data_IF_069795615657
#
_entry.id   IF_069795615657
#
_cell.length_a   1.000
_cell.length_b   1.000
_cell.length_c   1.000
_cell.angle_alpha   90.00
_cell.angle_beta   90.00
_cell.angle_gamma   90.00
#
_symmetry.space_group_name_H-M   'P 1'
#
loop_
_entity.id
_entity.type
_entity.pdbx_description
1 polymer ?
#
# COMPACT_ATOMS: atom_id res chain seq x y z
N UNK A 1 33.29 21.30 -20.93
CA UNK A 1 34.42 22.07 -21.29
C UNK A 1 34.52 23.80 -21.36
N UNK A 2 34.92 24.50 -20.75
CA UNK A 2 34.71 25.96 -20.86
C UNK A 2 35.82 26.37 -21.87
N UNK A 3 35.39 27.16 -23.00
CA UNK A 3 36.06 27.54 -23.59
C UNK A 3 36.39 29.24 -23.25
N UNK A 4 37.38 29.48 -22.24
CA UNK A 4 37.45 31.03 -21.95
C UNK A 4 38.19 31.47 -23.71
N UNK A 5 37.37 32.60 -23.93
CA UNK A 5 37.88 33.39 -24.97
C UNK A 5 38.54 34.45 -24.39
N UNK A 6 40.13 34.20 -24.60
CA UNK A 6 41.16 35.47 -24.37
C UNK A 6 40.47 36.97 -25.05
N UNK A 7 40.65 38.08 -24.72
CA UNK A 7 40.59 38.81 -25.06
C UNK A 7 42.25 39.29 -26.04
N UNK A 8 42.03 38.95 -27.38
CA UNK A 8 43.50 39.18 -28.04
C UNK A 8 43.54 40.79 -28.27
N UNK A 9 44.36 41.68 -27.42
CA UNK A 9 44.97 43.24 -26.94
C UNK A 9 45.54 43.65 -28.55
N UNK A 10 44.67 44.39 -29.54
CA UNK A 10 45.48 44.82 -30.40
C UNK A 10 46.34 45.41 -30.64
N UNK A 11 47.81 45.47 -30.57
CA UNK A 11 48.59 46.21 -30.79
C UNK A 11 48.66 47.62 -31.26
N UNK A 12 49.27 48.75 -30.79
CA UNK A 12 49.19 50.27 -31.07
C UNK A 12 50.12 50.16 -32.44
N UNK A 13 49.29 50.79 -33.30
CA UNK A 13 50.12 51.33 -34.59
C UNK A 13 49.84 50.02 -36.11
N UNK A 14 48.44 49.20 -35.60
CA UNK A 14 47.95 48.76 -37.09
C UNK A 14 47.43 49.50 -37.78
N UNK A 15 47.78 49.22 -39.62
CA UNK A 15 47.20 50.13 -40.81
C UNK A 15 45.11 49.18 -40.66
N UNK A 16 44.17 50.05 -40.94
CA UNK A 16 43.03 49.99 -40.95
C UNK A 16 42.99 48.55 -41.92
N UNK A 17 43.46 48.31 -42.98
CA UNK A 17 43.43 47.13 -43.39
C UNK A 17 44.01 45.56 -42.82
N UNK A 18 44.44 45.76 -41.88
CA UNK A 18 45.45 44.93 -41.05
C UNK A 18 44.28 44.72 -39.73
N UNK A 19 43.72 45.57 -39.12
CA UNK A 19 42.36 45.28 -38.36
C UNK A 19 41.45 44.92 -39.22
N UNK A 20 41.16 45.07 -40.43
CA UNK A 20 39.76 44.50 -40.89
C UNK A 20 40.33 43.13 -41.06
N UNK A 21 41.38 42.64 -41.67
CA UNK A 21 41.48 41.29 -42.04
C UNK A 21 41.77 40.55 -40.40
N UNK A 22 42.29 41.49 -39.05
CA UNK A 22 41.98 40.24 -37.98
C UNK A 22 40.76 40.10 -37.48
N UNK A 23 39.75 41.60 -38.15
CA UNK A 23 38.73 41.10 -37.54
C UNK A 23 37.47 39.89 -38.46
N UNK A 24 37.90 40.14 -39.67
CA UNK A 24 37.22 38.86 -40.47
C UNK A 24 37.73 37.35 -40.05
N UNK A 25 39.06 37.19 -39.63
CA UNK A 25 39.79 36.30 -39.63
C UNK A 25 39.08 35.63 -38.13
N UNK A 26 38.79 36.63 -37.06
CA UNK A 26 38.28 36.44 -35.75
C UNK A 26 36.87 36.00 -36.05
N UNK A 27 36.04 36.68 -36.65
CA UNK A 27 34.89 36.29 -37.25
C UNK A 27 34.34 34.89 -37.93
N UNK A 28 35.67 34.35 -38.74
CA UNK A 28 35.38 33.55 -39.53
C UNK A 28 35.83 32.01 -38.36
N UNK A 29 36.59 32.46 -37.39
CA UNK A 29 36.85 31.53 -36.28
C UNK A 29 35.94 31.48 -35.08
N UNK A 30 34.91 32.39 -34.88
CA UNK A 30 33.41 32.30 -34.54
C UNK A 30 32.60 31.25 -34.93
N UNK A 31 32.58 32.02 -36.55
CA UNK A 31 31.49 31.17 -37.23
C UNK A 31 32.03 29.60 -37.22
N UNK A 32 33.51 29.13 -37.55
CA UNK A 32 33.76 27.70 -37.16
C UNK A 32 33.04 27.20 -35.66
N UNK A 33 33.76 27.64 -35.02
CA UNK A 33 33.46 26.77 -33.12
C UNK A 33 31.91 27.31 -32.96
N UNK A 34 31.05 27.95 -33.77
CA UNK A 34 29.68 27.92 -33.16
C UNK A 34 28.94 26.84 -33.55
N UNK A 35 29.31 26.75 -35.66
CA UNK A 35 29.33 25.44 -36.17
C UNK A 35 29.73 24.31 -35.68
N UNK A 36 30.61 23.78 -35.07
CA UNK A 36 31.41 22.67 -34.46
C UNK A 36 30.15 22.44 -32.89
N UNK A 37 29.96 23.63 -32.34
CA UNK A 37 29.04 23.47 -31.08
C UNK A 37 28.22 23.34 -31.45
N UNK A 38 27.33 23.87 -32.80
CA UNK A 38 25.81 23.34 -33.05
C UNK A 38 26.19 21.45 -33.67
N UNK A 39 26.96 21.18 -34.53
CA UNK A 39 27.31 19.70 -34.87
C UNK A 39 27.40 18.90 -33.64
N UNK A 40 28.14 19.15 -32.74
CA UNK A 40 28.20 18.45 -31.37
C UNK A 40 26.63 18.53 -30.79
N UNK A 41 26.08 19.35 -30.60
CA UNK A 41 24.47 19.76 -29.86
C UNK A 41 24.16 18.99 -30.62
N UNK A 42 23.98 18.78 -32.20
CA UNK A 42 23.05 18.08 -32.94
C UNK A 42 23.35 16.47 -32.78
N UNK A 43 24.57 16.01 -32.85
CA UNK A 43 24.82 14.61 -32.70
C UNK A 43 24.75 13.97 -31.56
N UNK A 44 24.94 14.93 -29.96
CA UNK A 44 24.41 14.74 -28.66
C UNK A 44 22.60 14.60 -28.68
N UNK A 45 21.97 15.17 -29.12
CA UNK A 45 21.07 15.68 -29.27
C UNK A 45 20.29 14.33 -30.63
N UNK A 46 20.14 13.68 -31.38
CA UNK A 46 20.38 12.67 -31.98
C UNK A 46 20.64 11.35 -31.32
N UNK A 47 21.61 11.27 -30.57
CA UNK A 47 22.48 9.92 -30.26
C UNK A 47 21.66 9.63 -28.78
N UNK A 48 21.30 10.97 -28.29
CA UNK A 48 20.32 11.01 -27.41
C UNK A 48 19.03 10.87 -27.28
N UNK A 49 18.16 10.82 -28.51
CA UNK A 49 16.74 10.33 -29.01
C UNK A 49 16.69 9.27 -29.73
N UNK A 50 18.15 8.51 -29.73
CA UNK A 50 18.12 7.01 -30.69
C UNK A 50 18.21 6.13 -29.47
N UNK A 51 18.96 6.56 -28.32
CA UNK A 51 19.04 6.09 -27.10
C UNK A 51 17.95 5.85 -25.89
N UNK A 52 17.45 6.56 -26.11
CA UNK A 52 16.04 6.99 -25.39
C UNK A 52 15.14 5.76 -25.81
N UNK A 53 14.88 5.85 -27.07
CA UNK A 53 13.77 5.17 -28.27
C UNK A 53 14.21 3.83 -28.20
N UNK A 54 15.28 3.73 -27.86
CA UNK A 54 16.36 2.13 -28.14
C UNK A 54 16.13 1.38 -26.54
N UNK A 55 16.63 2.60 -25.77
CA UNK A 55 16.79 1.15 -24.41
C UNK A 55 15.93 1.68 -23.38
N UNK A 56 14.93 2.90 -23.22
CA UNK A 56 13.90 3.16 -22.62
C UNK A 56 12.87 2.03 -22.34
N UNK A 57 12.83 1.18 -21.47
CA UNK A 57 11.51 0.61 -21.41
C UNK A 57 10.71 1.05 -20.16
N UNK A 58 9.58 1.65 -20.52
CA UNK A 58 8.67 2.11 -19.81
C UNK A 58 7.37 1.36 -20.35
N UNK A 59 6.97 1.17 -19.16
CA UNK A 59 5.38 0.50 -19.44
C UNK A 59 4.71 1.90 -20.80
N UNK A 60 4.03 0.81 -22.02
CA UNK A 60 3.78 1.43 -22.73
C UNK A 60 2.37 2.15 -22.37
N UNK A 61 2.18 3.80 -23.00
CA UNK A 61 0.49 4.14 -23.01
C UNK A 61 -0.78 3.43 -22.89
N UNK A 62 -0.41 2.60 -23.90
CA UNK A 62 -1.69 1.71 -24.29
C UNK A 62 -1.61 0.71 -23.00
N UNK A 63 -0.95 0.12 -22.09
CA UNK A 63 -1.11 -0.24 -21.21
C UNK A 63 -1.42 0.00 -19.38
N UNK A 64 -0.84 1.49 -20.01
CA UNK A 64 -0.84 2.21 -18.61
C UNK A 64 -2.08 3.26 -18.81
N UNK A 65 -3.16 3.22 -18.33
CA UNK A 65 -3.52 2.46 -17.23
C UNK A 65 -4.67 2.12 -18.23
N UNK A 66 -4.91 0.15 -18.15
CA UNK A 66 -6.21 -0.28 -17.99
C UNK A 66 -7.16 0.03 -17.09
N UNK A 67 -8.54 0.39 -17.90
CA UNK A 67 -9.64 0.52 -16.60
C UNK A 67 -9.51 2.27 -16.77
N UNK A 68 -8.83 2.72 -16.90
CA UNK A 68 -8.56 4.48 -16.41
C UNK A 68 -9.90 4.84 -16.61
N UNK A 69 -10.67 4.96 -17.90
CA UNK A 69 -11.72 5.55 -18.02
C UNK A 69 -13.05 5.56 -17.09
N UNK A 70 -12.93 3.95 -16.49
CA UNK A 70 -14.28 3.86 -15.49
C UNK A 70 -13.79 3.92 -14.17
N UNK A 71 -12.29 3.39 -13.71
CA UNK A 71 -11.71 4.19 -12.64
C UNK A 71 -11.56 5.63 -12.25
N UNK A 72 -11.66 6.22 -13.69
CA UNK A 72 -11.96 8.01 -13.31
C UNK A 72 -13.23 8.56 -12.90
N UNK A 73 -13.97 7.34 -13.52
CA UNK A 73 -16.08 7.70 -13.33
C UNK A 73 -16.02 8.03 -11.97
N UNK A 74 -15.27 6.40 -11.07
CA UNK A 74 -15.52 6.05 -10.35
C UNK A 74 -15.51 6.89 -8.97
N UNK A 75 -13.94 7.56 -9.74
CA UNK A 75 -13.10 8.39 -8.27
C UNK A 75 -13.96 10.19 -8.59
N UNK A 76 -14.52 10.55 -9.65
CA UNK A 76 -15.33 11.69 -10.00
C UNK A 76 -16.51 11.50 -9.39
N UNK A 77 -17.59 10.24 -9.37
CA UNK A 77 -18.41 10.13 -8.49
C UNK A 77 -18.23 9.99 -6.96
N UNK A 78 -17.05 9.83 -6.61
CA UNK A 78 -16.91 9.59 -4.96
C UNK A 78 -16.29 10.93 -4.35
N UNK A 79 -15.91 11.59 -4.98
CA UNK A 79 -15.84 12.98 -5.57
C UNK A 79 -16.75 14.03 -4.81
N UNK A 80 -17.54 13.61 -6.16
CA UNK A 80 -19.32 14.75 -6.03
C UNK A 80 -19.89 14.38 -4.94
N UNK A 81 -19.44 13.06 -4.40
CA UNK A 81 -20.86 12.33 -3.36
C UNK A 81 -19.63 13.26 -2.18
N UNK A 82 -18.83 13.71 -1.94
CA UNK A 82 -18.12 14.40 -0.59
C UNK A 82 -17.80 15.55 -0.52
N UNK A 83 -19.11 16.41 -1.36
CA UNK A 83 -18.67 17.80 -1.18
C UNK A 83 -18.28 18.40 -0.04
N UNK A 84 -18.84 18.04 0.95
CA UNK A 84 -18.43 18.80 2.40
C UNK A 84 -17.18 18.14 3.16
N UNK A 85 -16.62 16.98 2.48
CA UNK A 85 -15.80 16.21 3.42
C UNK A 85 -14.11 16.36 3.39
N UNK A 86 -13.71 17.26 3.99
CA UNK A 86 -11.92 18.00 3.28
C UNK A 86 -11.11 16.89 3.47
N UNK A 87 -11.38 15.70 3.87
CA UNK A 87 -10.45 14.80 3.79
C UNK A 87 -11.32 12.76 3.79
N UNK A 88 -10.98 11.98 3.37
CA UNK A 88 -11.13 11.03 3.39
C UNK A 88 -10.17 10.10 2.34
N UNK A 89 -10.01 8.83 2.51
CA UNK A 89 -8.96 7.72 1.96
C UNK A 89 -9.98 6.74 1.18
N UNK A 90 -9.18 6.33 0.19
CA UNK A 90 -9.86 5.39 -0.55
C UNK A 90 -8.53 4.43 -1.24
N UNK A 91 -8.91 3.64 -1.06
CA UNK A 91 -8.22 2.61 -1.79
C UNK A 91 -8.76 1.87 -3.24
N UNK A 92 -7.67 0.78 -3.73
CA UNK A 92 -7.91 -0.36 -4.76
C UNK A 92 -8.19 -1.88 -4.13
N UNK A 93 -9.32 -2.74 -4.52
CA UNK A 93 -9.31 -3.68 -4.46
C UNK A 93 -8.00 -4.65 -4.82
N UNK A 94 -7.76 -4.27 -5.85
CA UNK A 94 -6.27 -4.55 -6.24
C UNK A 94 -5.40 -3.14 -7.14
N UNK A 95 -3.65 -2.92 -7.11
CA UNK A 95 -3.46 -2.04 -7.71
C UNK A 95 -2.65 -2.26 -8.83
N UNK A 96 -2.64 -1.28 -9.85
CA UNK A 96 -1.78 -1.76 -11.00
C UNK A 96 -0.50 -1.11 -10.57
N UNK A 97 -0.07 -0.14 -9.95
CA UNK A 97 1.45 0.58 -9.31
C UNK A 97 0.95 0.99 -7.80
N UNK A 98 2.17 0.94 -7.09
CA UNK A 98 1.81 1.15 -5.34
C UNK A 98 1.27 2.66 -5.20
N UNK A 99 1.72 3.60 -6.82
CA UNK A 99 1.18 4.68 -6.30
C UNK A 99 0.18 5.42 -6.96
N UNK A 100 -1.03 4.60 -7.10
CA UNK A 100 -2.54 4.46 -7.56
C UNK A 100 -2.73 5.68 -7.85
N UNK A 101 -2.85 6.05 -6.01
CA UNK A 101 -3.40 6.89 -5.88
C UNK A 101 -3.38 8.25 -5.73
N UNK A 102 -1.60 8.66 -5.66
CA UNK A 102 -1.56 9.88 -6.39
C UNK A 102 -1.59 9.86 -8.31
N UNK A 103 -1.41 8.85 -8.79
CA UNK A 103 -1.39 8.54 -10.45
C UNK A 103 -3.24 9.29 -10.57
N UNK A 104 -4.19 8.45 -9.74
CA UNK A 104 -5.55 8.54 -10.16
C UNK A 104 -5.97 10.03 -9.39
N UNK A 105 -5.66 10.34 -8.87
CA UNK A 105 -6.11 11.76 -7.74
C UNK A 105 -6.89 11.58 -6.84
N UNK A 106 -6.43 10.19 -6.07
CA UNK A 106 -7.29 10.10 -4.51
C UNK A 106 -6.47 9.56 -3.50
N UNK A 107 -6.23 9.88 -2.06
CA UNK A 107 -5.69 10.44 -1.24
C UNK A 107 -6.20 8.20 -0.73
N UNK A 108 -4.64 7.67 -1.37
CA UNK A 108 -4.54 6.33 -1.35
C UNK A 108 -3.79 5.76 0.36
N UNK A 109 -2.92 4.63 0.06
CA UNK A 109 -2.34 4.09 1.14
C UNK A 109 -1.27 3.61 0.66
N UNK A 110 -1.49 3.10 -0.21
CA UNK A 110 -0.45 2.41 -1.23
C UNK A 110 0.94 3.37 -1.32
N UNK A 111 1.74 3.19 -1.17
CA UNK A 111 2.76 3.73 -1.23
C UNK A 111 4.53 3.44 -1.96
N UNK A 112 5.15 3.42 -2.63
CA UNK A 112 6.77 3.26 -3.29
C UNK A 112 7.45 4.85 -3.38
N UNK A 113 8.18 4.82 -2.58
CA UNK A 113 9.43 6.09 -2.23
C UNK A 113 9.97 5.78 -1.56
N UNK A 114 11.46 6.22 -1.97
CA UNK A 114 12.93 6.60 -1.41
C UNK A 114 12.99 7.08 -0.41
N UNK A 115 12.00 8.09 0.25
CA UNK A 115 11.58 8.68 1.52
C UNK A 115 10.69 8.32 2.06
N UNK A 116 10.01 7.01 2.10
CA UNK A 116 9.40 6.78 3.15
C UNK A 116 9.69 6.53 4.53
N UNK A 117 8.54 7.07 5.29
CA UNK A 117 8.58 6.55 7.05
C UNK A 117 8.77 5.35 6.91
N UNK A 118 9.95 4.80 7.80
CA UNK A 118 10.52 3.75 8.47
C UNK A 118 9.26 3.22 9.19
N UNK A 119 8.57 4.15 10.12
CA UNK A 119 7.69 3.76 11.14
C UNK A 119 6.47 3.17 10.76
N UNK A 120 6.03 4.19 9.47
CA UNK A 120 5.06 3.56 8.58
C UNK A 120 4.78 2.74 7.78
N UNK A 121 5.88 2.12 7.36
CA UNK A 121 6.07 0.55 6.72
C UNK A 121 6.28 -0.66 7.88
N UNK A 122 6.86 -0.37 8.96
CA UNK A 122 6.43 -1.27 9.94
C UNK A 122 5.33 -1.27 10.54
N UNK A 123 4.77 -0.03 10.62
CA UNK A 123 3.22 -0.52 11.16
C UNK A 123 1.98 -1.15 10.22
N UNK A 124 2.46 -0.87 8.69
CA UNK A 124 1.79 -1.39 7.78
C UNK A 124 1.80 -3.06 7.50
N UNK A 125 3.36 -3.53 7.94
CA UNK A 125 3.74 -4.94 8.15
C UNK A 125 3.25 -5.38 9.29
N UNK A 126 3.29 -4.40 10.79
CA UNK A 126 2.70 -5.33 11.47
C UNK A 126 1.07 -5.55 11.30
N UNK A 127 0.16 -4.81 10.74
CA UNK A 127 -1.00 -5.13 9.93
C UNK A 127 -1.28 -6.06 9.03
N UNK A 128 -0.34 -6.42 8.62
CA UNK A 128 -0.51 -7.68 7.78
C UNK A 128 -0.23 -7.18 6.14
N UNK A 129 -0.03 -5.91 6.08
CA UNK A 129 0.14 -5.10 4.70
C UNK A 129 1.82 -5.98 3.96
N UNK A 130 1.65 -6.10 2.77
CA UNK A 130 2.89 -6.40 1.61
C UNK A 130 4.17 -4.85 1.83
N UNK A 131 4.97 -5.12 3.15
CA UNK A 131 5.75 -4.41 3.43
C UNK A 131 7.35 -4.90 2.87
N UNK A 132 8.41 -4.01 2.41
CA UNK A 132 9.38 -4.20 2.13
C UNK A 132 10.80 -4.33 3.13
N UNK A 133 11.48 -5.52 3.58
CA UNK A 133 12.57 -4.80 4.40
C UNK A 133 13.52 -3.65 4.10
N UNK A 134 13.59 -2.93 2.92
CA UNK A 134 13.84 -1.92 2.53
C UNK A 134 13.39 -0.69 3.28
N UNK A 135 11.88 -1.10 3.70
CA UNK A 135 11.36 0.05 4.21
C UNK A 135 10.60 1.51 3.62
N UNK A 136 10.89 0.93 1.39
CA UNK A 136 10.43 1.86 0.93
C UNK A 136 9.02 1.93 -0.19
N UNK A 137 8.54 0.57 0.46
CA UNK A 137 7.46 0.33 -0.19
C UNK A 137 6.28 -0.24 1.11
N UNK A 138 5.12 0.19 0.52
CA UNK A 138 3.81 -1.22 1.43
C UNK A 138 2.60 -0.82 0.11
N UNK A 139 2.15 -1.96 0.33
CA UNK A 139 0.88 -2.13 -0.59
C UNK A 139 -0.71 -2.77 0.47
N UNK A 140 -1.31 -2.02 -0.12
CA UNK A 140 -3.13 -2.14 0.69
C UNK A 140 -3.58 -2.83 -0.43
N UNK A 141 -3.50 -3.49 -0.73
CA UNK A 141 -4.46 -4.86 -1.47
C UNK A 141 -5.55 -5.81 -1.27
N UNK A 142 -5.57 -5.94 0.34
CA UNK A 142 -6.75 -7.12 1.08
C UNK A 142 -7.31 -6.01 1.99
N UNK A 143 -8.32 -5.99 2.41
CA UNK A 143 -8.98 -5.06 3.46
C UNK A 143 -9.19 -6.58 4.36
N UNK A 144 -8.75 -5.48 5.36
CA UNK A 144 -8.71 -6.21 6.96
C UNK A 144 -10.08 -4.84 7.53
N UNK A 145 -10.78 -5.61 8.46
CA UNK A 145 -12.07 -4.87 8.44
C UNK A 145 -11.34 -4.32 10.42
N UNK A 146 -10.56 -4.75 11.00
CA UNK A 146 -9.72 -3.69 11.94
C UNK A 146 -8.90 -2.82 11.30
N UNK A 147 -8.03 -3.47 10.10
CA UNK A 147 -6.95 -2.21 9.82
C UNK A 147 -7.20 -1.04 9.16
N UNK A 148 -8.60 -1.45 8.97
CA UNK A 148 -9.31 -0.32 7.68
C UNK A 148 -10.09 0.75 9.15
N UNK A 149 -10.51 0.42 9.91
CA UNK A 149 -11.08 1.25 11.43
C UNK A 149 -9.63 2.39 11.33
N UNK A 150 -7.92 1.90 11.84
CA UNK A 150 -7.32 2.84 12.22
C UNK A 150 -7.10 3.55 10.92
N UNK A 151 -6.41 2.94 9.77
CA UNK A 151 -6.29 3.69 8.73
C UNK A 151 -7.10 4.51 7.60
N UNK A 152 -8.56 4.83 8.38
CA UNK A 152 -9.34 5.41 8.25
C UNK A 152 -10.15 5.01 6.14
N UNK A 153 -9.71 4.34 6.01
CA UNK A 153 -10.43 3.83 4.56
C UNK A 153 -12.27 3.78 4.27
N UNK A 154 -11.99 4.64 3.67
CA UNK A 154 -13.84 4.87 3.12
C UNK A 154 -14.84 4.37 2.25
N UNK A 155 -13.54 4.34 1.39
CA UNK A 155 -13.95 3.86 -0.07
C UNK A 155 -12.91 2.69 -0.45
N UNK A 156 -13.41 1.69 -1.24
CA UNK A 156 -12.79 0.65 -2.28
C UNK A 156 -13.02 0.96 -3.34
N UNK A 157 -12.61 1.05 -4.47
CA UNK A 157 -12.46 1.32 -5.81
C UNK A 157 -12.34 -0.37 -6.36
N UNK A 158 -12.76 -1.12 -6.90
CA UNK A 158 -13.12 -2.09 -7.73
C UNK A 158 -13.19 -1.91 -9.29
N UNK A 159 -11.81 -2.47 -9.67
CA UNK A 159 -11.29 -1.87 -10.96
C UNK A 159 -11.55 -2.51 -12.34
N UNK A 160 -11.66 -4.14 -11.86
CA UNK A 160 -11.80 -5.06 -13.26
C UNK A 160 -12.74 -6.14 -12.76
N UNK A 161 -14.23 -6.14 -12.48
CA UNK A 161 -14.76 -7.02 -11.95
C UNK A 161 -14.46 -7.97 -11.50
N UNK A 162 -13.59 -8.36 -10.69
CA UNK A 162 -13.46 -9.43 -10.08
C UNK A 162 -13.83 -8.79 -8.52
N UNK A 163 -15.02 -9.12 -8.06
CA UNK A 163 -15.56 -9.20 -6.93
C UNK A 163 -15.00 -9.87 -5.84
N UNK A 164 -14.42 -9.71 -4.84
CA UNK A 164 -13.99 -9.97 -3.82
C UNK A 164 -15.12 -9.33 -2.79
N UNK A 165 -15.97 -10.08 -2.63
CA UNK A 165 -17.29 -8.98 -1.86
C UNK A 165 -16.71 -9.40 -0.41
N UNK A 166 -16.65 -8.20 0.43
CA UNK A 166 -16.57 -7.96 1.95
C UNK A 166 -17.77 -7.80 2.43
N UNK A 167 -18.76 -8.34 3.54
CA UNK A 167 -19.50 -8.19 4.04
C UNK A 167 -19.41 -6.85 4.94
N UNK A 168 -18.66 -6.27 4.77
CA UNK A 168 -18.14 -4.68 5.06
C UNK A 168 -18.03 -3.38 4.17
N UNK A 169 -18.04 -4.10 2.93
CA UNK A 169 -18.47 -3.36 2.31
C UNK A 169 -19.71 -2.89 1.41
N UNK A 170 -19.86 -1.95 1.22
CA UNK A 170 -21.68 -1.77 0.70
C UNK A 170 -21.29 -1.34 -1.52
N UNK A 171 -21.63 -1.78 -2.51
CA UNK A 171 -21.89 -1.50 -3.72
C UNK A 171 -22.38 0.09 -3.73
N UNK A 172 -21.66 0.95 -4.06
CA UNK A 172 -22.48 2.34 -3.87
C UNK A 172 -23.29 2.71 -5.42
N UNK A 173 -21.88 2.24 -6.47
CA UNK A 173 -22.62 2.76 -7.91
C UNK A 173 -21.45 1.92 -8.47
N UNK A 174 -21.25 1.47 -9.66
CA UNK A 174 -20.92 0.86 -10.44
C UNK A 174 -20.56 1.59 -11.90
N UNK A 175 -19.53 1.66 -13.08
CA UNK A 175 -19.42 2.38 -13.98
C UNK A 175 -18.41 1.02 -15.21
N UNK A 176 -19.29 0.20 -16.06
CA UNK A 176 -19.00 -0.35 -16.36
C UNK A 176 -18.57 -1.77 -15.93
N UNK A 177 -16.93 -1.97 -15.75
CA UNK A 177 -16.55 -3.37 -15.11
C UNK A 177 -15.47 -2.87 -13.69
N UNK A 178 -15.73 -1.50 -13.40
CA UNK A 178 -15.20 -0.99 -12.07
C UNK A 178 -16.52 -0.19 -10.97
N UNK A 179 -16.41 -0.58 -9.88
CA UNK A 179 -17.24 -0.08 -8.63
C UNK A 179 -16.90 0.59 -7.92
N UNK A 180 -17.41 1.46 -6.73
CA UNK A 180 -17.28 1.90 -5.63
C UNK A 180 -17.74 1.36 -4.64
N UNK A 181 -16.99 1.29 -4.13
CA UNK A 181 -17.61 0.21 -2.87
C UNK A 181 -17.38 1.18 -1.22
N UNK A 182 -18.57 1.31 -0.52
CA UNK A 182 -18.39 2.35 0.91
C UNK A 182 -18.00 1.72 1.85
N UNK A 183 -16.96 1.59 3.03
CA UNK A 183 -17.24 0.77 4.05
C UNK A 183 -17.94 1.11 5.53
N UNK A 184 -18.77 -0.02 6.17
CA UNK A 184 -19.83 0.32 6.54
C UNK A 184 -19.61 0.50 8.34
N UNK A 185 -18.07 0.63 8.22
CA UNK A 185 -17.65 0.59 9.62
C UNK A 185 -15.97 1.56 9.44
N UNK A 186 -16.72 2.93 8.88
CA UNK A 186 -15.51 4.12 8.63
C UNK A 186 -15.46 4.79 9.83
N UNK A 187 -14.07 5.10 9.96
CA UNK A 187 -13.60 6.20 11.05
C UNK A 187 -12.84 6.81 10.43
N UNK A 188 -12.93 8.52 10.75
CA UNK A 188 -12.16 9.48 10.00
C UNK A 188 -10.85 9.11 10.59
N UNK A 189 -10.02 10.74 10.08
CA UNK A 189 -8.75 10.79 10.25
C UNK A 189 -8.39 10.91 11.37
N UNK A 190 -8.90 11.00 12.27
CA UNK A 190 -8.83 10.82 13.97
C UNK A 190 -10.14 10.50 14.65
N UNK A 191 -9.55 9.79 15.97
CA UNK A 191 -11.07 9.62 16.94
C UNK A 191 -10.35 9.47 18.20
N UNK A 192 -11.22 9.87 19.31
CA UNK A 192 -10.80 9.08 20.51
C UNK A 192 -10.80 7.48 21.04
N UNK A 193 -9.22 7.13 21.92
CA UNK A 193 -8.95 6.30 21.89
C UNK A 193 -9.25 6.24 23.67
N UNK A 194 -8.57 5.14 24.13
CA UNK A 194 -7.63 4.53 25.80
C UNK A 194 -6.31 5.09 25.51
N UNK A 195 -6.05 5.73 26.61
CA UNK A 195 -4.85 6.34 26.96
C UNK A 195 -3.90 5.19 26.58
N UNK A 196 -3.95 3.46 26.88
CA UNK A 196 -3.49 2.09 26.70
C UNK A 196 -2.62 2.53 25.03
N UNK A 197 -3.08 2.80 23.97
CA UNK A 197 -3.21 2.81 22.98
C UNK A 197 -1.79 3.58 22.85
N UNK A 198 -1.16 4.35 23.13
CA UNK A 198 -0.03 5.26 23.57
C UNK A 198 1.16 4.08 24.30
N UNK A 199 0.99 3.13 24.25
CA UNK A 199 2.22 2.07 24.67
C UNK A 199 2.24 0.69 24.14
N UNK A 200 1.46 1.06 22.61
CA UNK A 200 1.44 -0.19 22.12
C UNK A 200 2.65 -0.53 21.22
N UNK A 201 3.32 -1.50 21.68
CA UNK A 201 4.57 -1.79 20.62
C UNK A 201 4.39 -2.63 19.64
N UNK A 202 4.36 -2.29 18.39
CA UNK A 202 3.98 -2.51 17.00
C UNK A 202 5.24 -3.26 16.38
N UNK A 203 6.70 -3.17 17.40
CA UNK A 203 8.13 -3.54 16.62
C UNK A 203 8.14 -5.49 17.17
N UNK A 204 7.13 -6.02 18.26
CA UNK A 204 7.27 -7.14 19.31
C UNK A 204 7.13 -8.54 18.29
N UNK A 205 6.78 -8.49 16.98
CA UNK A 205 7.05 -9.57 16.31
C UNK A 205 5.93 -11.02 16.47
N UNK A 206 4.97 -10.00 17.28
CA UNK A 206 3.90 -11.75 17.73
C UNK A 206 3.00 -12.02 16.52
N UNK A 207 3.04 -11.45 15.56
CA UNK A 207 2.15 -12.24 14.16
C UNK A 207 0.83 -10.98 14.17
N UNK A 208 0.51 -11.12 12.42
CA UNK A 208 -0.24 -10.18 12.48
C UNK A 208 -1.57 -9.53 12.87
N UNK A 209 -1.96 -11.08 13.39
CA UNK A 209 -3.60 -11.19 14.06
C UNK A 209 -3.27 -10.80 15.66
N UNK A 210 -2.22 -11.21 16.12
CA UNK A 210 -2.12 -10.74 17.49
C UNK A 210 -2.19 -9.28 17.47
N UNK A 211 -1.00 -8.69 16.41
CA UNK A 211 -0.76 -7.12 16.35
C UNK A 211 -2.47 -6.27 16.36
N UNK A 212 -3.23 -7.43 15.49
CA UNK A 212 -4.53 -6.23 15.15
C UNK A 212 -5.48 -6.83 16.03
N UNK A 213 -5.36 -7.73 17.33
CA UNK A 213 -5.40 -8.03 18.47
C UNK A 213 -5.40 -7.21 19.49
N UNK A 214 -4.04 -6.56 19.85
CA UNK A 214 -3.71 -5.85 20.96
C UNK A 214 -3.97 -4.32 20.03
N UNK A 215 -4.26 -4.07 19.44
CA UNK A 215 -4.56 -2.71 18.66
C UNK A 215 -6.01 -2.71 18.86
N UNK A 216 -6.50 -3.12 18.97
CA UNK A 216 -7.98 -2.96 19.06
C UNK A 216 -7.94 -3.51 19.99
N UNK A 217 -7.44 -4.20 21.27
CA UNK A 217 -8.05 -3.89 22.56
C UNK A 217 -7.26 -2.59 23.39
N UNK A 218 -6.50 -2.14 23.11
CA UNK A 218 -5.61 -0.68 23.51
C UNK A 218 -6.46 -0.14 23.09
N UNK A 219 -6.84 0.15 21.98
CA UNK A 219 -7.56 1.33 21.75
C UNK A 219 -9.36 1.40 22.18
N UNK A 220 -9.91 0.38 22.40
CA UNK A 220 -11.20 0.24 22.65
C UNK A 220 -11.50 -0.25 24.43
N UNK A 221 -10.60 -0.94 24.89
CA UNK A 221 -10.12 -1.46 26.31
C UNK A 221 -11.42 -2.49 26.67
N UNK A 222 -11.52 -3.30 25.10
CA UNK A 222 -12.10 -4.28 24.89
C UNK A 222 -11.05 -5.63 25.03
N UNK A 223 -11.08 -5.99 26.08
CA UNK A 223 -10.56 -7.72 26.88
C UNK A 223 -10.32 -8.73 25.95
N UNK A 224 -11.43 -9.21 24.81
CA UNK A 224 -11.78 -10.13 24.40
C UNK A 224 -11.06 -9.57 22.72
N UNK A 225 -10.11 -11.21 22.24
CA UNK A 225 -9.92 -10.83 21.05
C UNK A 225 -10.67 -11.00 19.95
N UNK A 226 -10.72 -9.66 19.32
CA UNK A 226 -11.18 -9.52 17.71
C UNK A 226 -11.00 -10.55 16.55
N UNK A 227 -9.97 -11.03 16.53
CA UNK A 227 -9.18 -12.08 15.58
C UNK A 227 -9.19 -13.28 16.21
N UNK A 228 -10.05 -14.50 16.01
CA UNK A 228 -9.84 -15.69 16.74
C UNK A 228 -9.09 -16.55 15.28
N UNK A 229 -7.83 -17.09 15.69
CA UNK A 229 -7.01 -18.12 15.47
C UNK A 229 -7.45 -19.58 15.06
N UNK A 230 -7.37 -19.91 13.38
CA UNK A 230 -7.60 -21.19 13.39
C UNK A 230 -6.69 -21.80 13.22
N UNK A 231 -6.29 -22.62 14.27
CA UNK A 231 -4.32 -23.53 14.84
C UNK A 231 -5.46 -24.94 15.39
N UNK A 232 -4.26 -25.82 15.74
CA UNK A 232 -4.40 -26.69 16.07
C UNK A 232 -5.06 -27.71 15.67
N UNK A 233 -6.19 -28.74 15.99
CA UNK A 233 -7.34 -29.09 15.34
C UNK A 233 -7.56 -28.47 13.71
N UNK A 234 -8.13 -27.54 14.14
CA UNK A 234 -8.73 -26.47 12.80
C UNK A 234 -7.16 -26.70 11.52
N UNK A 235 -6.50 -26.77 11.76
CA UNK A 235 -5.74 -26.59 10.42
C UNK A 235 -4.94 -28.19 10.24
N UNK A 236 -4.84 -28.54 8.73
CA UNK A 236 -3.76 -29.51 8.08
C UNK A 236 -3.07 -28.79 7.08
N UNK A 237 -1.85 -29.42 7.21
CA UNK A 237 -0.95 -29.46 5.88
C UNK A 237 -0.41 -30.47 4.89
N UNK A 238 -0.81 -30.59 3.55
CA UNK A 238 -0.29 -31.75 3.01
C UNK A 238 0.11 -31.08 1.70
N UNK A 239 1.10 -31.73 1.18
CA UNK A 239 1.39 -32.33 -0.13
C UNK A 239 1.44 -32.46 -1.00
N UNK A 240 1.13 -32.61 -2.33
CA UNK A 240 0.85 -32.97 -3.33
C UNK A 240 1.98 -32.85 -4.44
N UNK A 241 2.76 -34.17 -4.55
CA UNK A 241 4.22 -33.70 -5.44
C UNK A 241 5.32 -33.24 -4.04
N UNK A 242 5.07 -32.78 -3.51
CA UNK A 242 6.12 -31.76 -2.55
C UNK A 242 6.06 -32.86 -0.64
N UNK A 243 7.01 -33.20 -0.53
CA UNK A 243 7.31 -33.83 0.90
C UNK A 243 7.20 -32.66 2.27
N UNK A 244 6.31 -33.00 2.67
CA UNK A 244 6.59 -31.99 3.97
C UNK A 244 7.16 -32.89 4.80
N UNK A 245 8.72 -31.77 5.49
CA UNK A 245 9.35 -32.65 6.87
C UNK A 245 9.61 -32.50 7.83
N UNK A 246 8.73 -30.94 7.73
CA UNK A 246 8.59 -30.41 9.22
C UNK A 246 7.04 -28.93 9.05
N UNK A 247 6.46 -29.32 9.95
CA UNK A 247 4.95 -28.43 10.04
C UNK A 247 4.64 -28.56 11.25
N UNK A 248 3.67 -27.76 11.66
CA UNK A 248 3.51 -27.23 13.01
C UNK A 248 1.80 -26.84 13.22
N UNK A 249 1.08 -26.82 14.32
CA UNK A 249 -0.42 -26.07 14.69
C UNK A 249 -0.79 -24.90 14.57
N UNK A 250 0.41 -24.26 14.47
CA UNK A 250 0.39 -22.53 14.00
C UNK A 250 0.57 -22.45 12.29
N UNK A 251 1.20 -22.97 11.93
CA UNK A 251 0.83 -22.71 10.09
C UNK A 251 2.25 -23.06 9.33
N UNK A 252 3.37 -23.24 10.22
CA UNK A 252 4.82 -23.65 9.78
C UNK A 252 4.34 -24.45 9.02
N UNK A 253 5.24 -24.32 8.36
CA UNK A 253 5.77 -25.75 7.15
C UNK A 253 6.92 -25.50 6.43
N UNK A 254 7.77 -26.56 6.11
CA UNK A 254 9.23 -26.86 5.29
C UNK A 254 8.83 -28.15 4.76
N UNK A 255 9.54 -27.85 3.46
CA UNK A 255 8.47 -28.75 2.63
C UNK A 255 9.54 -29.08 1.39
N UNK A 256 10.12 -29.97 0.62
CA UNK A 256 11.03 -30.45 -0.45
C UNK A 256 10.73 -31.61 -1.22
N UNK A 257 11.82 -31.62 -2.06
CA UNK A 257 11.16 -33.25 -3.41
C UNK A 257 10.06 -32.63 -4.09
N UNK A 258 10.20 -31.46 -4.57
CA UNK A 258 8.90 -30.48 -5.56
C UNK A 258 9.12 -31.17 -6.71
N UNK A 259 7.84 -32.09 -7.09
CA UNK A 259 8.33 -32.29 -8.41
C UNK A 259 7.56 -31.31 -9.49
N UNK A 260 7.02 -31.53 -10.86
CA UNK A 260 6.74 -31.07 -11.59
C UNK A 260 5.11 -30.49 -11.43
N UNK A 261 4.47 -29.38 -11.23
CA UNK A 261 3.01 -29.01 -10.71
C UNK A 261 2.85 -29.13 -9.14
N UNK A 262 3.50 -29.21 -8.22
CA UNK A 262 3.88 -30.17 -7.08
C UNK A 262 3.46 -28.57 -6.36
N UNK A 263 2.37 -28.70 -4.91
CA UNK A 263 1.97 -27.78 -4.21
C UNK A 263 1.51 -28.16 -2.64
N UNK A 264 1.66 -27.04 -1.89
CA UNK A 264 1.54 -27.19 -0.41
C UNK A 264 0.24 -26.64 -0.26
N UNK A 265 -1.05 -27.48 0.22
CA UNK A 265 -2.51 -27.12 0.64
C UNK A 265 -2.35 -27.06 2.02
N UNK A 266 -2.92 -25.91 2.70
CA UNK A 266 -2.99 -25.11 4.28
C UNK A 266 -5.11 -25.58 3.86
N UNK A 267 -5.38 -26.69 4.66
CA UNK A 267 -7.13 -27.04 5.10
C UNK A 267 -6.91 -26.10 6.25
N UNK A 268 -7.74 -24.62 6.44
CA UNK A 268 -8.58 -24.45 8.01
C UNK A 268 -9.79 -24.99 8.11
N UNK A 269 -10.35 -25.20 8.80
CA UNK A 269 -11.76 -25.78 9.13
C UNK A 269 -12.33 -24.49 10.19
N UNK A 270 -13.25 -23.90 9.68
CA UNK A 270 -13.78 -22.45 10.93
C UNK A 270 -14.68 -23.18 11.66
N UNK A 271 -14.53 -22.93 12.97
CA UNK A 271 -14.95 -23.37 14.56
C UNK A 271 -15.96 -22.15 14.84
N UNK A 272 -15.90 -21.23 14.35
CA UNK A 272 -17.13 -19.93 14.57
C UNK A 272 -17.79 -19.67 13.14
N UNK A 273 -18.79 -19.10 12.60
CA UNK A 273 -19.13 -18.66 12.03
C UNK A 273 -18.64 -16.91 11.80
N UNK A 274 -18.26 -15.79 10.67
CA UNK A 274 -17.30 -14.93 10.81
C UNK A 274 -16.50 -14.87 9.89
N UNK A 275 -16.37 -13.51 9.22
CA UNK A 275 -15.08 -13.24 8.10
C UNK A 275 -14.19 -13.89 8.33
N UNK A 276 -12.97 -14.10 7.18
CA UNK A 276 -11.50 -14.87 7.69
C UNK A 276 -10.70 -14.01 6.94
N UNK A 277 -9.82 -14.05 7.43
CA UNK A 277 -8.40 -13.71 6.85
C UNK A 277 -7.37 -14.61 6.73
N UNK A 278 -6.43 -14.42 6.41
CA UNK A 278 -5.48 -15.71 6.11
C UNK A 278 -3.84 -14.55 5.90
N UNK A 279 -3.11 -14.67 6.77
CA UNK A 279 -1.83 -13.77 6.44
C UNK A 279 -0.60 -15.09 6.13
N UNK A 280 -0.38 -14.45 4.81
CA UNK A 280 0.63 -15.93 3.87
C UNK A 280 2.18 -15.10 4.00
N UNK A 281 2.97 -15.88 4.18
CA UNK A 281 4.41 -15.80 4.36
C UNK A 281 4.61 -16.91 3.41
N UNK A 282 5.33 -16.53 2.27
CA UNK A 282 5.87 -17.19 0.71
C UNK A 282 7.24 -17.10 0.87
N UNK A 283 7.98 -18.05 0.35
CA UNK A 283 9.37 -17.94 0.52
C UNK A 283 9.86 -17.19 -0.75
N UNK A 284 8.85 -16.69 -2.11
CA UNK A 284 9.14 -16.26 -3.14
C UNK A 284 7.99 -15.80 -3.45
N UNK A 285 7.82 -14.90 -5.06
CA UNK A 285 6.46 -15.11 -5.59
C UNK A 285 5.73 -16.23 -6.05
N UNK A 286 5.23 -16.49 -5.57
CA UNK A 286 4.06 -18.14 -5.86
C UNK A 286 3.05 -17.29 -6.16
N UNK A 287 2.10 -18.71 -6.80
CA UNK A 287 0.60 -18.33 -7.01
C UNK A 287 -0.01 -19.15 -6.01
N UNK A 288 -0.87 -18.50 -5.78
CA UNK A 288 -1.75 -19.73 -4.88
C UNK A 288 -3.77 -19.56 -4.94
N UNK A 289 -4.03 -20.27 -4.56
CA UNK A 289 -5.20 -20.48 -4.85
C UNK A 289 -6.33 -20.59 -3.65
N UNK A 290 -7.39 -20.25 -3.40
CA UNK A 290 -8.55 -19.99 -2.49
C UNK A 290 -9.52 -20.56 -2.66
N UNK A 291 -9.86 -21.72 -1.96
CA UNK A 291 -11.22 -22.43 -2.12
C UNK A 291 -11.99 -22.19 -0.62
N UNK A 292 -13.32 -22.18 -0.89
CA UNK A 292 -14.08 -22.37 0.34
C UNK A 292 -15.31 -23.72 -0.52
N UNK A 293 -14.82 -25.00 0.80
CA UNK A 293 -15.66 -26.24 0.49
C UNK A 293 -15.53 -26.78 -1.06
N UNK A 294 -14.15 -26.33 -1.24
CA UNK A 294 -14.09 -26.94 -2.73
C UNK A 294 -14.20 -26.11 -3.81
N UNK A 295 -15.00 -24.94 -3.52
CA UNK A 295 -15.07 -24.02 -4.91
C UNK A 295 -14.11 -22.68 -4.78
N UNK A 296 -13.45 -23.06 -6.00
CA UNK A 296 -12.09 -21.94 -6.10
C UNK A 296 -12.85 -20.97 -6.19
N UNK A 297 -12.39 -19.73 -5.39
CA UNK A 297 -12.79 -18.31 -5.32
C UNK A 297 -11.82 -17.51 -6.28
N UNK A 298 -10.75 -17.52 -5.90
CA UNK A 298 -9.68 -16.98 -6.91
C UNK A 298 -8.40 -17.14 -6.62
N UNK A 299 -7.74 -16.97 -7.62
CA UNK A 299 -6.55 -17.24 -8.01
C UNK A 299 -5.42 -15.60 -8.11
N UNK A 300 -4.24 -15.69 -6.88
CA UNK A 300 -2.94 -14.44 -7.16
C UNK A 300 -1.94 -15.23 -6.65
N UNK A 301 -0.99 -13.82 -7.15
CA UNK A 301 0.76 -14.32 -7.21
C UNK A 301 1.22 -13.10 -6.01
N UNK A 302 1.28 -13.47 -4.77
CA UNK A 302 2.31 -12.46 -3.90
C UNK A 302 3.58 -12.84 -3.92
N UNK A 303 4.37 -11.85 -3.49
CA UNK A 303 6.16 -11.26 -3.23
C UNK A 303 6.24 -10.96 -2.24
N UNK A 304 5.66 -10.33 -1.37
CA UNK A 304 5.93 -10.24 -0.12
C UNK A 304 4.89 -10.91 1.36
N UNK A 305 5.21 -10.99 2.42
CA UNK A 305 4.41 -11.46 3.76
C UNK A 305 2.60 -10.63 3.32
N UNK A 306 1.57 -11.03 3.33
CA UNK A 306 0.51 -10.28 3.51
C UNK A 306 -0.76 -11.05 3.88
N UNK A 307 -1.64 -10.25 4.22
CA UNK A 307 -2.72 -10.99 4.58
C UNK A 307 -4.01 -10.69 3.55
N UNK A 308 -4.80 -11.88 3.06
CA UNK A 308 -5.40 -11.82 2.30
C UNK A 308 -7.09 -12.02 2.62
N UNK A 309 -7.93 -11.85 2.31
CA UNK A 309 -9.49 -11.61 2.71
C UNK A 309 -9.89 -13.04 1.69
N UNK A 310 -10.66 -13.91 3.18
CA UNK A 310 -11.66 -15.04 1.98
C UNK A 310 -13.32 -14.76 2.26
N UNK A 311 -13.39 -14.05 3.24
CA UNK A 311 -14.97 -14.07 2.85
C UNK A 311 -15.48 -14.43 4.20
N UNK A 312 -16.92 -14.33 4.47
CA UNK A 312 -17.53 -14.49 5.08
C UNK A 312 -17.89 -16.22 4.92
N UNK A 313 -17.76 -17.30 6.35
CA UNK A 313 -17.71 -18.58 6.71
C UNK A 313 -18.75 -18.90 7.76
N UNK A 314 -19.31 -20.38 7.43
CA UNK A 314 -20.04 -20.72 8.52
C UNK A 314 -19.41 -21.77 9.58
N UNK A 315 -19.18 -22.23 10.52
CA UNK A 315 -18.69 -23.10 11.51
C UNK A 315 -18.86 -24.42 10.82
N UNK A 316 -18.11 -25.07 10.34
CA UNK A 316 -17.90 -26.31 9.53
C UNK A 316 -17.01 -26.33 8.16
N UNK A 317 -17.04 -24.94 7.80
CA UNK A 317 -16.57 -24.65 6.27
C UNK A 317 -15.15 -24.70 6.46
N UNK A 318 -14.71 -25.64 4.95
CA UNK A 318 -13.26 -25.89 5.09
C UNK A 318 -12.79 -24.58 4.18
N UNK A 319 -11.88 -24.30 4.28
CA UNK A 319 -10.81 -23.00 3.51
C UNK A 319 -9.36 -23.66 3.20
N UNK A 320 -9.08 -23.83 1.99
CA UNK A 320 -8.13 -23.77 0.99
C UNK A 320 -6.60 -23.07 0.61
N UNK A 321 -5.82 -22.98 1.07
CA UNK A 321 -5.11 -22.25 0.49
C UNK A 321 -4.20 -23.07 0.09
N UNK A 322 -3.88 -23.48 -1.35
CA UNK A 322 -2.93 -23.94 -2.14
C UNK A 322 -2.01 -23.16 -2.99
N UNK A 323 -0.75 -23.67 -2.18
CA UNK A 323 0.25 -22.56 -2.40
C UNK A 323 1.32 -23.53 -3.87
N UNK A 324 1.22 -23.44 -4.93
CA UNK A 324 2.12 -23.70 -6.20
C UNK A 324 3.86 -24.12 -5.95
N UNK A 325 4.25 -25.13 -6.00
CA UNK A 325 5.70 -25.08 -5.94
C UNK A 325 6.61 -25.18 -7.14
N UNK A 326 7.95 -24.52 -6.96
CA UNK A 326 8.48 -24.71 -8.75
C UNK A 326 8.98 -26.32 -8.33
N UNK A 327 9.57 -26.68 -9.66
CA UNK A 327 10.11 -28.57 -9.30
C UNK A 327 11.77 -28.03 -8.86
N UNK A 328 12.17 -28.97 -8.22
CA UNK A 328 12.95 -29.08 -7.01
C UNK A 328 13.43 -28.56 -6.10
N UNK A 329 11.69 -27.56 -5.62
CA UNK A 329 12.30 -26.54 -4.39
C UNK A 329 12.19 -27.22 -3.23
N UNK A 330 12.73 -26.53 -2.18
CA UNK A 330 13.02 -27.10 -0.79
C UNK A 330 12.68 -25.51 -0.32
N UNK A 331 11.90 -25.30 0.82
CA UNK A 331 11.64 -24.36 1.35
C UNK A 331 10.98 -23.77 2.22
N UNK A 332 10.76 -23.14 3.16
CA UNK A 332 9.67 -22.87 4.11
C UNK A 332 8.86 -22.00 3.75
N UNK A 333 7.36 -22.16 4.59
CA UNK A 333 5.88 -20.96 4.54
C UNK A 333 5.73 -21.28 5.98
N UNK A 334 4.86 -19.68 6.04
CA UNK A 334 4.03 -19.83 7.16
C UNK A 334 2.49 -19.52 6.45
N UNK A 335 1.39 -19.56 7.20
CA UNK A 335 0.53 -19.48 7.06
C UNK A 335 -0.64 -19.56 8.32
N UNK A 336 -1.32 -18.57 8.50
CA UNK A 336 -2.17 -18.09 9.41
C UNK A 336 -3.41 -17.70 9.07
N UNK A 337 -4.53 -18.33 9.78
CA UNK A 337 -5.38 -17.66 9.53
C UNK A 337 -6.84 -17.56 10.77
N UNK A 338 -7.43 -16.15 10.63
CA UNK A 338 -8.40 -15.93 12.08
C UNK A 338 -10.14 -15.71 11.21
N UNK A 339 -10.40 -15.87 12.17
CA UNK A 339 -11.93 -15.67 12.12
C UNK A 339 -12.44 -14.33 12.91
N UNK A 340 -12.96 -13.46 12.21
CA UNK A 340 -13.22 -12.14 12.69
C UNK A 340 -14.51 -12.53 13.76
N UNK A 341 -14.66 -11.90 15.02
CA UNK A 341 -15.49 -11.75 15.84
C UNK A 341 -16.87 -10.38 15.72
N UNK A 342 -17.69 -10.84 15.14
CA UNK A 342 -18.49 -9.32 14.16
C UNK A 342 -18.96 -8.34 15.42
N UNK A 343 -19.45 -9.31 16.45
CA UNK A 343 -19.94 -8.57 17.26
C UNK A 343 -18.87 -7.72 18.30
N UNK A 344 -17.54 -8.25 18.65
CA UNK A 344 -16.85 -7.56 19.19
C UNK A 344 -16.13 -6.23 18.34
N UNK A 345 -15.98 -6.81 16.83
CA UNK A 345 -15.58 -6.12 16.02
C UNK A 345 -16.89 -4.37 16.39
N UNK A 346 -18.50 -4.95 16.11
CA UNK A 346 -19.49 -3.94 16.02
C UNK A 346 -19.14 -3.35 17.50
N UNK A 347 -19.11 -4.02 18.75
CA UNK A 347 -18.87 -2.94 20.15
C UNK A 347 -17.74 -1.85 19.57
N UNK A 348 -16.53 -2.35 19.18
CA UNK A 348 -15.33 -1.64 19.64
C UNK A 348 -16.05 -0.21 18.40
N UNK A 349 -16.12 -0.72 17.28
CA UNK A 349 -16.35 1.11 16.10
C UNK A 349 -17.59 1.50 17.02
N UNK A 350 -18.46 1.63 18.06
CA UNK A 350 -19.63 2.17 18.37
C UNK A 350 -18.63 2.87 19.63
N UNK A 351 -17.85 1.98 20.17
CA UNK A 351 -16.77 2.95 21.11
C UNK A 351 -15.80 3.74 20.59
N UNK A 352 -15.23 3.61 19.21
CA UNK A 352 -13.92 4.27 18.96
C UNK A 352 -15.03 5.50 17.63
N UNK A 353 -16.34 5.17 17.41
CA UNK A 353 -17.06 6.15 16.95
C UNK A 353 -17.75 7.04 17.26
N UNK A 354 -18.03 7.22 18.51
CA UNK A 354 -18.40 7.65 20.12
C UNK A 354 -17.87 9.38 19.34
N UNK A 355 -16.48 9.78 19.85
CA UNK A 355 -16.39 10.83 19.74
C UNK A 355 -15.05 10.82 18.22
N UNK A 356 -15.27 11.63 17.29
CA UNK A 356 -14.69 11.55 16.04
C UNK A 356 -14.10 13.03 16.15
N UNK A 357 -12.71 12.94 15.01
CA UNK A 357 -12.50 14.34 14.55
C UNK A 357 -13.30 14.86 13.64
N UNK A 358 -13.99 16.29 13.88
CA UNK A 358 -14.74 16.71 12.85
C UNK A 358 -13.59 17.95 12.11
N UNK A 359 -13.03 17.48 10.71
CA UNK A 359 -12.48 18.40 10.28
C UNK A 359 -12.74 19.56 9.73
N UNK A 360 -12.68 21.18 10.21
CA UNK A 360 -12.56 22.25 9.83
C UNK A 360 -12.05 22.75 8.96
N UNK A 361 -10.67 22.40 8.75
CA UNK A 361 -9.71 22.79 7.82
C UNK A 361 -8.66 21.48 7.22
N UNK A 362 -8.02 21.48 6.57
CA UNK A 362 -7.27 20.06 6.11
C UNK A 362 -6.50 21.10 4.84
N UNK A 363 -5.31 20.73 5.23
CA UNK A 363 -4.07 20.99 4.22
C UNK A 363 -2.65 20.37 4.45
N UNK A 364 -2.07 20.07 3.67
CA UNK A 364 -0.76 18.94 3.52
C UNK A 364 0.17 19.19 4.79
N UNK A 365 -0.07 20.59 5.24
CA UNK A 365 0.44 21.09 6.62
C UNK A 365 -0.17 21.64 7.85
N UNK A 366 -1.59 21.38 7.63
CA UNK A 366 -2.35 21.90 9.28
C UNK A 366 -3.44 21.11 8.95
N UNK A 367 -3.88 20.48 10.21
CA UNK A 367 -5.08 20.23 10.43
C UNK A 367 -6.02 20.66 11.45
N UNK A 368 -6.92 21.03 11.00
CA UNK A 368 -7.85 21.21 12.28
C UNK A 368 -8.84 20.99 12.55
N UNK A 369 -9.59 20.90 13.63
CA UNK A 369 -11.30 19.92 13.94
C UNK A 369 -11.67 20.33 15.10
N UNK A 370 -12.32 20.10 15.64
CA UNK A 370 -13.05 19.64 16.80
C UNK A 370 -13.28 17.93 17.29
N UNK A 371 -13.26 18.08 18.55
CA UNK A 371 -13.57 16.46 18.97
C UNK A 371 -14.47 16.41 20.62
N UNK A 372 -15.59 16.23 20.20
CA UNK A 372 -16.62 15.62 21.09
C UNK A 372 -16.26 15.15 22.39
N UNK A 373 -15.81 15.01 23.19
CA UNK A 373 -15.16 13.89 24.33
C UNK A 373 -16.26 14.47 25.64
N UNK A 374 -16.71 12.89 25.68
CA UNK A 374 -17.33 12.82 27.36
C UNK A 374 -16.42 12.33 28.31
N UNK A 375 -15.21 12.04 28.31
CA UNK A 375 -14.28 11.15 28.53
C UNK A 375 -12.57 11.44 28.56
N UNK A 376 -12.02 11.55 29.39
CA UNK A 376 -10.47 11.24 29.06
C UNK A 376 -10.05 10.31 28.06
N UNK A 377 -8.94 10.39 27.16
CA UNK A 377 -8.50 9.52 26.70
C UNK A 377 -7.67 10.26 25.50
N UNK A 378 -6.59 9.00 24.46
CA UNK A 378 -6.00 9.70 23.45
C UNK A 378 -6.44 10.14 22.04
N UNK A 379 -6.07 11.04 21.76
CA UNK A 379 -6.75 11.52 20.31
C UNK A 379 -5.80 10.76 19.39
N UNK A 380 -6.18 9.37 18.88
CA UNK A 380 -5.49 8.54 17.51
C UNK A 380 -5.69 9.31 16.41
N UNK A 381 -4.70 10.10 15.72
CA UNK A 381 -4.83 10.41 14.23
C UNK A 381 -4.13 9.17 13.27
N UNK A 382 -4.27 9.40 12.30
CA UNK A 382 -3.77 8.09 11.14
C UNK A 382 -2.69 9.36 10.10
N UNK A 383 -2.37 10.04 10.90
CA UNK A 383 -1.21 11.26 10.37
C UNK A 383 -0.11 10.72 10.64
N UNK A 384 0.80 10.02 9.20
CA UNK A 384 2.19 9.68 9.64
C UNK A 384 2.68 11.23 10.30
N UNK A 385 3.39 10.57 11.72
CA UNK A 385 5.00 11.79 12.24
C UNK A 385 5.56 11.34 12.24
N UNK A 386 6.98 12.27 11.56
CA UNK A 386 8.41 12.42 11.06
C UNK A 386 9.21 13.75 12.02
N UNK A 387 8.07 13.84 13.03
CA UNK A 387 9.04 15.04 13.86
C UNK A 387 8.79 16.48 13.50
N UNK A 388 7.96 16.57 12.52
CA UNK A 388 7.60 17.98 11.93
C UNK A 388 6.33 18.30 12.27
N UNK A 389 5.93 17.20 12.98
CA UNK A 389 4.42 18.09 13.49
C UNK A 389 4.22 18.24 15.10
N UNK A 390 3.93 19.38 15.50
CA UNK A 390 2.98 19.91 16.48
C UNK A 390 1.81 19.71 17.24
N UNK A 391 0.94 19.68 17.71
CA UNK A 391 -0.10 19.78 18.33
C UNK A 391 -0.89 20.62 19.61
N UNK A 392 -1.85 21.18 19.55
CA UNK A 392 -2.37 22.27 20.16
C UNK A 392 -3.62 21.62 20.40
N UNK A 393 -4.63 21.47 21.84
CA UNK A 393 -5.80 21.06 22.18
C UNK A 393 -6.14 22.52 23.02
N UNK A 394 -7.43 23.27 22.65
CA UNK A 394 -7.64 24.68 22.76
C UNK A 394 -6.79 25.65 23.06
N UNK A 395 -6.33 25.60 21.84
CA UNK A 395 -4.68 26.36 22.08
C UNK A 395 -3.34 26.54 22.73
N UNK A 396 -3.62 25.47 23.46
CA UNK A 396 -2.26 24.69 24.43
C UNK A 396 -1.81 23.87 23.35
N UNK A 397 0.05 23.36 23.92
CA UNK A 397 0.32 22.76 23.10
C UNK A 397 -0.01 21.70 23.72
N UNK A 398 0.22 20.16 23.29
CA UNK A 398 -0.05 18.49 24.00
C UNK A 398 1.42 18.40 23.42
N UNK A 399 0.94 16.71 23.83
CA UNK A 399 2.25 16.09 23.54
C UNK A 399 1.69 14.73 22.43
N UNK A 400 2.22 14.65 21.74
CA UNK A 400 2.46 13.24 20.72
C UNK A 400 3.17 12.29 21.02
N UNK A 401 2.11 11.13 21.07
CA UNK A 401 2.82 9.62 21.57
C UNK A 401 3.25 9.26 20.07
N UNK A 402 4.07 8.29 20.11
CA UNK A 402 4.05 7.63 18.57
C UNK A 402 4.20 6.07 18.81
#
# INVERSE_FOLDING_TARGET
>A
TVMLYGQLEVPEGITERQKMRARAKRNRQRARTRILALSVMGVELVSTLVCFGLYFTGTGVSNYPKGTTYTASVIRYMYEREDDNLFFRAETTHSQTLNDGALNGYNGISAFTSSANVRVTEFMRALGYGAKNTYNRYCFEESSPVANLFLGIKYMIERDGKDKSSTYFDEVNRFGVASLLVNTAYLPLGFLTEPELADLDFSAGNGTFQFQNDLFTAATGIDEEVWHKLQGENLAITGNGADITESNSTGYCKYSGCVSGANVTYTYTADRDGFVCVHLNLPKRNDFYVSVNGVELYKETISLPQMIAVGDVKTGDTIDIRVECDKDESSTMTLSAAVLNGERFARGYEILSASRLNLTRFRSTLVEGTVDCDRDGLLYTSVPQNGNWSVKVDGKPAEIRL
#
